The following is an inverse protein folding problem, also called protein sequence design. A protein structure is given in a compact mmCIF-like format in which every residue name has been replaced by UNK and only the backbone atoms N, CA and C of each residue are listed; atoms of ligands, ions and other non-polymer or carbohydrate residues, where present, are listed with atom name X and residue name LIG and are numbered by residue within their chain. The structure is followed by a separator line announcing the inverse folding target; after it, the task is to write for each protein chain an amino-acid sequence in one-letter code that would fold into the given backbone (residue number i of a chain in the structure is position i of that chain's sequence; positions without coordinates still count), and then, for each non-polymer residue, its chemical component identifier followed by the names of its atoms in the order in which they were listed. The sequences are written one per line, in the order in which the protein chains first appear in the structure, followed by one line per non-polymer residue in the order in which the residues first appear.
data_IF_633938189807
#
_entry.id   IF_633938189807
#
_cell.length_a   1.000
_cell.length_b   1.000
_cell.length_c   1.000
_cell.angle_alpha   90.00
_cell.angle_beta   90.00
_cell.angle_gamma   90.00
#
_symmetry.space_group_name_H-M   'P 1'
#
loop_
_entity.id
_entity.type
_entity.pdbx_description
1 polymer ?
#
# COMPACT_ATOMS: atom_id res chain seq x y z
N UNK A 1 20.19 12.56 6.28
CA UNK A 1 21.66 11.97 6.52
C UNK A 1 21.72 10.52 7.36
N UNK A 2 20.48 11.56 8.39
CA UNK A 2 20.62 9.95 9.96
C UNK A 2 20.24 8.77 8.94
N UNK A 3 19.13 8.76 8.49
CA UNK A 3 18.34 7.49 8.19
C UNK A 3 19.05 6.64 7.24
N UNK A 4 20.11 7.37 6.15
CA UNK A 4 21.05 6.86 5.28
C UNK A 4 22.30 6.39 6.00
N UNK A 5 22.36 6.96 6.92
CA UNK A 5 23.95 6.76 7.49
C UNK A 5 23.22 5.28 8.40
N UNK A 6 22.35 5.04 9.17
CA UNK A 6 21.88 3.74 9.89
C UNK A 6 21.39 3.09 8.95
N UNK A 7 20.83 3.31 7.52
CA UNK A 7 20.69 2.05 6.63
C UNK A 7 22.10 1.53 5.96
N UNK A 8 23.00 2.19 5.94
CA UNK A 8 24.06 1.77 5.48
C UNK A 8 25.08 0.95 6.73
N UNK A 9 24.76 1.55 8.02
CA UNK A 9 25.69 0.50 8.57
C UNK A 9 24.29 -0.86 8.98
N UNK A 10 23.13 -1.01 9.00
CA UNK A 10 22.72 -1.85 9.56
C UNK A 10 23.04 -3.01 8.53
N UNK A 11 23.20 -2.55 6.92
CA UNK A 11 23.27 -3.67 5.97
C UNK A 11 24.36 -4.29 5.89
N UNK A 12 26.00 -2.95 6.21
CA UNK A 12 27.18 -3.43 6.44
C UNK A 12 27.08 -4.42 7.45
N UNK A 13 26.43 -4.33 8.32
CA UNK A 13 26.54 -5.16 9.97
C UNK A 13 26.03 -6.56 9.13
N UNK A 14 25.00 -6.31 8.73
CA UNK A 14 24.43 -7.88 8.07
C UNK A 14 25.39 -8.37 7.42
N UNK A 15 25.76 -7.85 6.39
CA UNK A 15 26.84 -8.11 5.66
C UNK A 15 27.77 -9.16 5.73
N UNK A 16 28.26 -8.51 6.92
CA UNK A 16 29.23 -9.16 8.16
C UNK A 16 29.22 -10.15 8.35
N UNK A 17 27.86 -10.39 9.05
CA UNK A 17 27.40 -11.38 9.82
C UNK A 17 27.64 -12.80 8.75
N UNK A 18 27.32 -12.44 7.42
CA UNK A 18 27.05 -13.54 6.30
C UNK A 18 28.47 -13.94 5.78
N UNK A 19 29.29 -12.87 5.63
CA UNK A 19 30.90 -12.43 5.22
C UNK A 19 31.81 -11.94 6.76
N UNK A 20 32.31 -12.65 6.97
CA UNK A 20 33.24 -12.26 8.17
C UNK A 20 34.70 -11.34 7.44
N UNK A 21 34.75 -11.64 6.11
CA UNK A 21 35.61 -10.71 5.64
C UNK A 21 34.88 -9.33 4.65
N UNK A 22 33.58 -9.20 4.66
CA UNK A 22 33.21 -8.45 3.75
C UNK A 22 33.40 -7.08 3.28
N UNK A 23 34.00 -6.23 4.91
CA UNK A 23 34.87 -5.03 4.66
C UNK A 23 36.36 -5.10 4.36
N UNK A 24 37.07 -6.12 3.92
CA UNK A 24 38.08 -6.38 3.43
C UNK A 24 37.78 -6.14 2.19
N UNK A 25 36.87 -6.47 1.14
CA UNK A 25 36.48 -6.35 0.10
C UNK A 25 36.27 -4.84 -0.90
N UNK A 26 36.23 -3.97 0.35
CA UNK A 26 35.96 -2.44 0.04
C UNK A 26 35.03 -2.16 -0.54
N UNK A 27 33.61 -3.16 -0.63
CA UNK A 27 32.52 -3.16 -1.02
C UNK A 27 31.52 -2.73 -0.28
N UNK A 28 30.85 -1.57 -0.28
CA UNK A 28 29.39 -0.84 0.95
C UNK A 28 28.11 -0.81 0.03
N UNK A 29 27.51 -0.88 0.78
CA UNK A 29 25.81 -0.95 0.41
C UNK A 29 25.28 0.31 -0.49
N UNK A 30 25.03 0.56 -1.49
CA UNK A 30 24.46 2.17 -2.14
C UNK A 30 23.26 2.28 -1.72
N UNK A 31 23.60 2.97 -0.77
CA UNK A 31 22.03 4.08 -0.03
C UNK A 31 22.39 5.27 -0.80
N UNK A 32 21.34 5.31 -1.29
CA UNK A 32 20.81 6.90 -1.86
C UNK A 32 19.19 7.66 -0.94
N UNK A 33 19.37 8.63 -0.75
CA UNK A 33 18.36 9.18 0.46
C UNK A 33 17.45 10.22 -0.63
N UNK A 34 16.57 10.23 -0.98
CA UNK A 34 15.65 11.10 -1.27
C UNK A 34 15.09 12.38 -0.82
N UNK A 35 15.62 13.71 -1.00
CA UNK A 35 15.22 14.58 -0.20
C UNK A 35 14.84 15.56 -1.44
N UNK A 36 14.14 16.91 -0.53
CA UNK A 36 12.99 17.49 -1.85
C UNK A 36 14.36 18.36 -2.49
N UNK A 37 14.31 18.47 -3.57
CA UNK A 37 15.03 19.10 -4.67
C UNK A 37 13.61 20.68 -5.50
N UNK A 38 14.35 21.97 -4.49
CA UNK A 38 13.60 22.97 -5.04
C UNK A 38 14.51 24.42 -5.85
N UNK A 39 13.74 24.41 -7.09
CA UNK A 39 14.39 25.68 -7.53
C UNK A 39 14.56 27.18 -7.62
N UNK A 40 14.91 28.02 -7.08
CA UNK A 40 14.37 28.94 -6.56
C UNK A 40 13.95 29.93 -8.45
N UNK A 41 13.71 30.80 -8.19
CA UNK A 41 13.05 31.70 -9.37
C UNK A 41 14.41 31.54 -10.62
N UNK A 42 15.37 32.80 -9.81
CA UNK A 42 16.66 33.33 -10.80
C UNK A 42 17.46 32.16 -11.13
N UNK A 43 17.64 30.25 -10.30
CA UNK A 43 17.52 29.31 -10.96
C UNK A 43 17.21 28.73 -12.25
N UNK A 44 15.55 28.80 -12.04
CA UNK A 44 14.59 28.19 -13.26
C UNK A 44 14.81 28.39 -14.58
N UNK A 45 16.27 29.80 -15.38
CA UNK A 45 16.99 30.21 -16.26
C UNK A 45 17.78 28.70 -16.77
N UNK A 46 18.35 28.33 -15.63
CA UNK A 46 19.07 27.43 -15.90
C UNK A 46 18.84 26.04 -16.05
N UNK A 47 18.09 25.56 -15.83
CA UNK A 47 16.91 24.20 -15.68
C UNK A 47 15.85 23.83 -16.91
N UNK A 48 16.14 24.19 -18.36
CA UNK A 48 15.46 24.21 -19.12
C UNK A 48 14.52 23.13 -19.47
N UNK A 49 15.31 22.38 -19.78
CA UNK A 49 14.52 21.08 -20.34
C UNK A 49 13.81 20.19 -19.00
N UNK A 50 14.20 20.42 -17.82
CA UNK A 50 13.53 20.08 -16.27
C UNK A 50 12.04 21.12 -16.41
N UNK A 51 12.07 21.97 -16.83
CA UNK A 51 10.86 23.17 -16.77
C UNK A 51 10.04 22.20 -17.68
N UNK A 52 10.54 22.22 -19.09
CA UNK A 52 9.33 21.38 -19.97
C UNK A 52 9.01 19.76 -19.35
N UNK A 53 9.13 19.32 -18.30
CA UNK A 53 8.98 18.83 -17.13
C UNK A 53 8.02 18.84 -15.94
N UNK A 54 6.97 19.48 -15.91
CA UNK A 54 6.67 20.09 -14.94
C UNK A 54 6.17 19.15 -13.82
N UNK A 55 5.49 17.64 -14.47
CA UNK A 55 5.18 16.74 -13.03
C UNK A 55 6.52 16.35 -12.65
N UNK A 56 7.85 16.35 -13.23
CA UNK A 56 8.87 15.71 -12.61
C UNK A 56 9.51 16.90 -11.53
N UNK A 57 9.14 18.11 -12.15
CA UNK A 57 9.90 19.35 -11.07
C UNK A 57 9.01 19.60 -10.03
N UNK A 58 7.51 19.45 -9.96
CA UNK A 58 6.60 18.73 -8.63
C UNK A 58 7.36 18.35 -7.82
N UNK A 59 7.46 16.60 -8.55
CA UNK A 59 7.92 15.64 -7.73
C UNK A 59 9.37 16.12 -7.19
N UNK A 60 9.88 15.85 -7.40
CA UNK A 60 11.27 16.55 -7.04
C UNK A 60 11.30 17.22 -5.93
N UNK A 61 10.38 18.53 -5.99
CA UNK A 61 10.33 19.43 -5.42
C UNK A 61 9.35 18.61 -3.47
N UNK A 62 8.98 17.10 -3.65
CA UNK A 62 8.17 16.95 -2.89
C UNK A 62 9.27 15.52 -2.83
N UNK A 63 9.96 14.87 -3.20
CA UNK A 63 10.95 13.86 -3.13
C UNK A 63 10.99 12.92 -1.96
N UNK A 64 10.76 14.17 -0.97
CA UNK A 64 10.92 13.26 0.57
C UNK A 64 9.84 12.85 0.74
N UNK A 65 8.50 12.82 0.32
CA UNK A 65 7.37 12.66 0.06
C UNK A 65 6.88 11.36 -0.27
N UNK A 66 7.25 11.95 -1.80
CA UNK A 66 6.26 10.39 -2.88
C UNK A 66 7.57 9.09 -2.75
N UNK A 67 8.92 9.47 -2.35
CA UNK A 67 10.35 8.44 -2.20
C UNK A 67 10.01 8.10 -3.44
N UNK A 68 10.36 6.72 -3.06
CA UNK A 68 10.57 5.90 -4.41
C UNK A 68 8.98 5.23 -4.89
N UNK A 69 8.03 5.62 -4.69
CA UNK A 69 7.26 5.71 -5.58
C UNK A 69 7.22 6.66 -6.81
N UNK A 70 7.97 7.53 -7.09
CA UNK A 70 8.03 8.25 -8.07
C UNK A 70 8.76 7.07 -9.30
N UNK A 71 8.12 7.28 -10.25
CA UNK A 71 8.63 6.59 -11.47
C UNK A 71 8.82 7.44 -11.91
N UNK A 72 10.35 7.21 -12.98
CA UNK A 72 11.35 8.12 -13.84
C UNK A 72 11.46 7.33 -14.27
N UNK A 73 11.41 7.66 -16.04
CA UNK A 73 11.61 7.58 -17.46
C UNK A 73 12.94 7.81 -17.69
N UNK A 74 13.50 7.17 -19.10
CA UNK A 74 14.65 7.78 -19.40
C UNK A 74 14.92 9.19 -20.04
N UNK A 75 13.79 9.78 -20.45
CA UNK A 75 13.52 11.27 -21.01
C UNK A 75 13.86 12.22 -19.53
N UNK A 76 13.20 11.69 -18.72
CA UNK A 76 13.50 12.14 -17.57
C UNK A 76 14.92 12.96 -16.87
N UNK A 77 15.51 11.62 -17.18
CA UNK A 77 17.45 11.47 -16.46
C UNK A 77 17.62 12.65 -17.48
N UNK A 78 17.49 11.97 -19.04
CA UNK A 78 18.19 12.92 -20.07
C UNK A 78 17.77 14.19 -19.94
N UNK A 79 16.50 15.02 -19.71
CA UNK A 79 16.60 15.91 -19.30
C UNK A 79 17.06 16.40 -18.18
N UNK A 80 17.52 16.10 -17.40
CA UNK A 80 18.20 16.06 -15.76
C UNK A 80 19.75 16.54 -16.54
N UNK A 81 20.49 15.56 -17.59
CA UNK A 81 21.47 15.61 -17.90
C UNK A 81 21.80 16.54 -18.79
N UNK A 82 20.85 17.08 -19.72
CA UNK A 82 21.17 18.01 -20.58
C UNK A 82 21.00 19.49 -19.86
N UNK A 83 20.43 19.48 -19.38
CA UNK A 83 20.50 20.81 -17.79
C UNK A 83 21.69 20.99 -17.48
N UNK A 84 22.51 19.76 -16.72
CA UNK A 84 23.37 19.70 -16.25
C UNK A 84 24.74 19.97 -17.58
N UNK A 85 24.51 19.80 -18.68
CA UNK A 85 25.53 19.80 -19.35
C UNK A 85 25.67 21.19 -19.45
N UNK A 86 24.66 21.81 -20.23
CA UNK A 86 24.20 23.11 -20.37
C UNK A 86 25.30 24.29 -19.63
N UNK A 87 25.48 23.82 -18.25
CA UNK A 87 26.00 24.60 -17.11
C UNK A 87 27.71 24.02 -17.14
N UNK A 88 28.04 23.41 -18.25
CA UNK A 88 29.39 23.25 -18.54
C UNK A 88 30.22 24.40 -18.28
N UNK A 89 31.09 25.00 -17.73
CA UNK A 89 31.76 26.40 -17.62
C UNK A 89 30.98 27.49 -17.07
N UNK A 90 29.95 27.29 -16.59
CA UNK A 90 28.98 28.49 -15.76
C UNK A 90 29.55 28.27 -14.59
N UNK A 91 30.34 30.00 -14.59
CA UNK A 91 30.50 30.62 -13.27
C UNK A 91 29.81 31.72 -12.34
N UNK A 92 28.46 31.90 -12.71
CA UNK A 92 27.15 32.32 -12.03
C UNK A 92 27.17 32.01 -10.89
N UNK A 93 26.89 32.31 -9.76
CA UNK A 93 26.47 32.08 -8.56
C UNK A 93 25.02 31.11 -8.33
N UNK A 94 23.73 31.62 -9.67
CA UNK A 94 22.82 30.82 -9.69
C UNK A 94 23.14 29.66 -10.89
N UNK A 95 23.70 29.59 -11.47
CA UNK A 95 24.19 28.58 -12.06
C UNK A 95 25.07 27.50 -11.35
N UNK A 96 25.81 27.54 -10.90
CA UNK A 96 27.00 26.96 -9.82
C UNK A 96 25.47 26.02 -8.83
N UNK A 97 24.87 26.84 -7.84
CA UNK A 97 23.36 26.17 -7.16
C UNK A 97 22.65 25.25 -7.99
N UNK A 98 21.92 25.58 -9.19
CA UNK A 98 21.63 24.88 -9.67
C UNK A 98 22.07 23.78 -10.67
N UNK A 99 23.51 23.63 -11.06
CA UNK A 99 24.32 22.42 -11.35
C UNK A 99 24.33 21.64 -10.41
N UNK A 100 24.44 21.90 -8.83
CA UNK A 100 24.61 21.32 -7.54
C UNK A 100 23.18 20.98 -7.19
N UNK A 101 21.90 21.30 -7.32
CA UNK A 101 21.24 20.89 -7.43
C UNK A 101 20.81 20.12 -8.36
N UNK A 102 20.75 20.01 -9.80
CA UNK A 102 20.82 19.02 -10.72
C UNK A 102 21.49 17.60 -10.11
N UNK A 103 22.68 17.83 -10.39
CA UNK A 103 23.94 16.82 -9.73
C UNK A 103 23.52 16.01 -8.79
N UNK A 104 22.19 16.45 -7.68
CA UNK A 104 21.61 15.78 -6.38
C UNK A 104 20.60 14.91 -6.95
N UNK A 105 20.14 15.69 -7.62
CA UNK A 105 18.93 14.99 -8.39
C UNK A 105 18.84 13.67 -9.34
N UNK A 106 20.18 14.18 -10.32
CA UNK A 106 20.60 13.19 -11.09
C UNK A 106 20.83 11.55 -10.22
N UNK A 107 21.39 11.87 -9.40
CA UNK A 107 21.98 11.08 -8.27
C UNK A 107 20.40 9.77 -7.74
N UNK A 108 19.84 11.23 -7.34
CA UNK A 108 18.35 10.45 -6.30
C UNK A 108 17.65 9.92 -7.29
N UNK A 109 17.05 10.33 -8.45
CA UNK A 109 16.42 9.40 -9.78
C UNK A 109 16.86 8.60 -10.00
N UNK A 110 18.75 8.55 -10.22
CA UNK A 110 18.25 7.02 -11.18
C UNK A 110 18.91 5.40 -10.71
N UNK A 111 18.67 5.72 -9.30
CA UNK A 111 17.84 4.59 -8.96
C UNK A 111 16.68 3.89 -9.04
N UNK A 112 15.73 5.33 -9.23
CA UNK A 112 14.53 5.02 -9.29
C UNK A 112 14.01 4.58 -10.62
N UNK A 113 14.92 4.68 -11.75
CA UNK A 113 14.46 4.54 -13.15
C UNK A 113 14.74 3.37 -13.42
N UNK A 114 15.83 2.48 -12.91
CA UNK A 114 16.18 0.77 -12.73
C UNK A 114 15.59 0.28 -12.72
N UNK A 115 15.63 -1.06 -13.16
CA UNK A 115 14.73 -2.14 -12.87
C UNK A 115 16.04 -3.26 -12.19
N UNK A 116 15.50 -4.02 -11.04
CA UNK A 116 15.92 -5.01 -10.55
C UNK A 116 15.60 -6.40 -10.74
N UNK A 117 16.56 -7.80 -10.30
CA UNK A 117 15.96 -9.26 -9.91
C UNK A 117 15.31 -9.20 -8.78
N UNK A 118 15.13 -8.42 -7.73
CA UNK A 118 14.68 -8.13 -6.39
C UNK A 118 14.42 -6.87 -6.05
N UNK A 119 12.77 -6.75 -5.26
CA UNK A 119 12.54 -5.83 -4.73
C UNK A 119 12.11 -6.18 -3.63
N UNK A 120 12.67 -5.34 -2.17
CA UNK A 120 12.03 -5.63 -1.33
C UNK A 120 11.61 -4.19 -0.27
N UNK A 121 10.21 -4.19 0.21
CA UNK A 121 10.45 -3.08 0.78
C UNK A 121 9.11 -4.02 1.68
N UNK A 122 9.35 -2.61 2.98
CA UNK A 122 8.02 -2.56 4.16
C UNK A 122 8.14 -1.06 4.17
N UNK A 123 6.62 -1.27 3.29
CA UNK A 123 6.07 0.24 2.92
C UNK A 123 5.46 1.05 4.48
N UNK A 124 5.29 2.54 4.58
CA UNK A 124 4.54 2.65 5.41
C UNK A 124 2.70 2.71 5.46
N UNK A 125 2.32 2.28 6.33
CA UNK A 125 0.99 2.11 6.03
C UNK A 125 0.33 3.50 6.56
N UNK A 126 -0.30 3.82 5.06
CA UNK A 126 -0.72 4.91 5.55
C UNK A 126 -2.29 5.50 4.71
N UNK A 127 -3.22 5.27 5.21
CA UNK A 127 -4.72 5.53 4.34
C UNK A 127 -4.56 7.04 4.13
N UNK A 128 -5.24 7.07 2.92
CA UNK A 128 -5.36 8.21 2.56
C UNK A 128 -6.03 9.45 3.11
N UNK A 129 -6.75 9.03 3.97
CA UNK A 129 -6.95 10.05 4.95
C UNK A 129 -5.95 10.68 6.25
N UNK A 130 -4.84 9.77 6.02
CA UNK A 130 -3.44 10.84 7.14
C UNK A 130 -2.60 11.31 6.42
N UNK A 131 -3.07 11.26 4.51
CA UNK A 131 -1.64 12.11 3.77
C UNK A 131 -2.37 13.14 3.94
N UNK A 132 -1.27 14.02 3.67
CA UNK A 132 -1.26 15.45 3.13
C UNK A 132 -2.00 16.24 2.14
N UNK A 133 -2.00 17.09 2.01
CA UNK A 133 -2.99 17.22 0.44
C UNK A 133 -2.28 16.87 -0.75
N UNK A 134 -1.02 17.16 -0.87
CA UNK A 134 -0.11 17.04 -2.18
C UNK A 134 -0.14 15.83 -2.21
N UNK A 135 0.75 14.95 -1.24
CA UNK A 135 0.68 13.20 -1.70
C UNK A 135 -0.65 12.72 -1.72
N UNK A 136 -1.91 13.19 -0.80
CA UNK A 136 -3.12 12.65 -1.49
C UNK A 136 -3.74 13.01 -2.98
N UNK A 137 -3.28 14.02 -3.51
CA UNK A 137 -3.38 14.26 -4.60
C UNK A 137 -2.77 13.61 -5.77
N UNK A 138 -1.30 13.89 -5.44
CA UNK A 138 -0.48 12.82 -6.33
C UNK A 138 -0.82 11.55 -6.40
N UNK A 139 -0.67 11.21 -5.40
CA UNK A 139 -1.38 9.61 -5.34
C UNK A 139 -2.36 8.87 -6.11
N UNK A 140 -3.54 10.22 -6.14
CA UNK A 140 -5.00 10.11 -6.59
C UNK A 140 -5.06 9.75 -8.48
N UNK A 141 -3.76 10.63 -8.94
CA UNK A 141 -3.36 11.31 -9.90
C UNK A 141 -2.64 9.87 -10.75
N UNK A 142 -1.40 9.59 -10.25
CA UNK A 142 -0.59 8.40 -10.32
C UNK A 142 -0.65 6.88 -10.14
N UNK A 143 -1.67 6.79 -9.06
CA UNK A 143 -2.00 5.55 -8.27
C UNK A 143 -3.86 5.12 -8.10
N UNK A 144 -4.11 5.73 -9.06
CA UNK A 144 -5.80 6.02 -8.77
C UNK A 144 -6.75 4.90 -8.24
N UNK A 145 -6.33 3.54 -8.51
CA UNK A 145 -6.60 2.57 -8.33
C UNK A 145 -6.33 1.91 -6.91
N UNK A 146 -5.27 2.26 -6.49
CA UNK A 146 -4.23 1.81 -4.95
C UNK A 146 -4.28 2.55 -3.86
N UNK A 147 -4.86 4.33 -4.49
CA UNK A 147 -4.51 5.12 -4.00
C UNK A 147 -5.14 5.63 -2.21
N UNK A 148 -5.85 4.92 -2.41
CA UNK A 148 -6.19 4.59 -0.40
C UNK A 148 -5.31 4.24 0.51
N UNK A 149 -4.14 3.58 0.11
CA UNK A 149 -3.40 3.47 0.99
C UNK A 149 -2.04 3.55 1.02
N UNK A 150 -0.78 3.71 0.98
CA UNK A 150 0.77 4.01 0.27
C UNK A 150 1.18 2.20 0.22
N UNK A 151 1.10 1.70 0.90
CA UNK A 151 1.59 0.46 0.88
C UNK A 151 0.53 -0.41 0.00
N UNK A 152 -0.36 -0.05 -0.58
CA UNK A 152 -0.94 -0.77 -1.92
C UNK A 152 -0.36 0.00 -3.22
N UNK A 153 -0.11 1.25 -3.02
CA UNK A 153 0.93 1.84 -3.92
C UNK A 153 2.02 1.77 -4.07
N UNK A 154 2.90 0.67 -3.07
CA UNK A 154 4.16 0.43 -3.36
C UNK A 154 4.04 -1.37 -4.25
N UNK A 155 2.88 -1.96 -3.88
CA UNK A 155 2.59 -3.07 -4.47
C UNK A 155 2.71 -2.74 -6.28
N UNK A 156 2.19 -1.55 -6.62
CA UNK A 156 2.11 -1.15 -7.71
C UNK A 156 3.28 -1.00 -8.13
N UNK A 157 3.88 -0.05 -7.34
CA UNK A 157 5.23 0.73 -7.97
C UNK A 157 6.35 -0.34 -7.94
N UNK A 158 5.94 -1.80 -7.02
CA UNK A 158 6.92 -3.17 -7.54
C UNK A 158 7.20 -3.70 -8.39
N UNK A 159 5.89 -3.76 -9.48
CA UNK A 159 5.51 -4.22 -11.33
C UNK A 159 6.86 -3.61 -11.95
N UNK A 160 7.17 -2.19 -11.43
CA UNK A 160 8.07 -1.29 -12.34
C UNK A 160 9.43 -1.13 -12.06
N UNK A 161 9.87 -1.78 -10.30
CA UNK A 161 11.01 -1.58 -10.66
C UNK A 161 11.28 -2.81 -10.51
N UNK A 162 10.39 -3.88 -10.58
CA UNK A 162 11.19 -5.63 -11.08
C UNK A 162 11.35 -5.69 -12.20
N UNK A 163 12.40 -6.26 -12.41
CA UNK A 163 12.57 -6.62 -14.12
C UNK A 163 11.58 -7.89 -14.23
N UNK A 164 11.15 -7.87 -15.60
CA UNK A 164 10.69 -9.29 -16.15
C UNK A 164 11.13 -10.35 -15.55
N UNK A 165 10.07 -11.29 -15.26
CA UNK A 165 10.77 -12.21 -14.09
C UNK A 165 11.62 -12.10 -12.81
N UNK A 166 11.74 -10.89 -12.43
CA UNK A 166 12.13 -10.45 -11.15
C UNK A 166 10.95 -10.64 -9.67
N UNK A 167 11.76 -10.64 -8.92
CA UNK A 167 10.76 -10.67 -7.75
C UNK A 167 10.56 -9.72 -6.51
N UNK A 168 8.95 -9.47 -6.37
CA UNK A 168 8.79 -8.29 -5.11
C UNK A 168 8.72 -9.26 -4.14
N UNK A 169 9.17 -8.42 -3.05
CA UNK A 169 8.79 -8.95 -1.72
C UNK A 169 8.39 -7.95 -0.42
N UNK A 170 7.17 -8.12 -0.40
CA UNK A 170 6.31 -6.86 0.51
C UNK A 170 6.29 -7.41 1.85
N UNK A 171 5.79 -6.28 2.58
CA UNK A 171 4.91 -6.70 4.03
C UNK A 171 4.22 -5.24 3.88
N UNK A 172 2.81 -6.08 3.95
CA UNK A 172 1.92 -4.85 3.87
C UNK A 172 0.75 -5.19 4.68
N UNK A 173 -0.33 -4.19 4.99
CA UNK A 173 -1.26 -4.18 5.24
C UNK A 173 -2.25 -5.31 5.50
N UNK A 174 -2.77 -6.17 5.98
CA UNK A 174 -3.37 -7.50 5.27
C UNK A 174 -4.98 -6.87 4.63
N UNK A 175 -5.57 -5.68 4.85
CA UNK A 175 -6.77 -5.01 4.50
C UNK A 175 -6.39 -5.33 2.67
N UNK A 176 -5.60 -5.36 2.05
CA UNK A 176 -5.48 -5.40 0.75
C UNK A 176 -5.40 -6.78 0.12
N UNK A 177 -5.78 -8.04 0.75
CA UNK A 177 -6.35 -9.39 0.93
C UNK A 177 -7.84 -9.50 0.67
N UNK A 178 -8.85 -8.56 0.96
CA UNK A 178 -10.46 -8.50 1.08
C UNK A 178 -10.95 -7.20 0.59
N UNK A 179 -10.99 -6.37 1.22
CA UNK A 179 -11.71 -4.58 0.91
C UNK A 179 -11.79 -4.38 -0.36
N UNK A 180 -12.83 -4.63 -1.01
CA UNK A 180 -13.54 -4.13 -1.91
C UNK A 180 -13.20 -3.23 -2.83
N UNK A 181 -12.46 -2.29 -2.35
CA UNK A 181 -11.50 -0.54 -2.78
C UNK A 181 -10.40 -1.12 -3.35
N UNK A 182 -9.73 -2.19 -3.33
CA UNK A 182 -8.62 -2.78 -4.02
C UNK A 182 -8.95 -4.23 -4.68
N UNK A 183 -9.92 -4.45 -5.00
CA UNK A 183 -10.47 -5.42 -6.43
C UNK A 183 -9.49 -5.14 -7.11
N UNK A 184 -9.41 -4.00 -7.46
CA UNK A 184 -8.74 -4.05 -9.37
C UNK A 184 -7.64 -4.42 -8.74
N UNK A 185 -6.68 -3.82 -7.97
CA UNK A 185 -5.02 -4.35 -7.54
C UNK A 185 -5.41 -5.82 -7.25
N UNK A 186 -6.06 -6.65 -6.60
CA UNK A 186 -5.75 -8.11 -6.81
C UNK A 186 -6.16 -9.07 -8.05
N UNK A 187 -6.86 -7.99 -8.42
CA UNK A 187 -6.84 -8.82 -10.25
C UNK A 187 -5.27 -8.40 -10.69
N UNK A 188 -4.65 -7.28 -10.57
CA UNK A 188 -3.78 -7.00 -11.54
C UNK A 188 -2.57 -7.54 -11.39
N UNK A 189 -2.55 -7.80 -9.71
CA UNK A 189 -1.69 -9.33 -9.29
C UNK A 189 -1.74 -10.36 -9.66
N UNK A 190 -2.95 -11.10 -9.68
CA UNK A 190 -3.13 -12.54 -10.10
C UNK A 190 -2.92 -12.47 -11.50
N UNK A 191 -3.36 -11.61 -12.22
CA UNK A 191 -2.84 -11.22 -13.53
C UNK A 191 -1.51 -11.09 -14.27
N UNK A 192 -0.49 -9.83 -13.72
CA UNK A 192 0.10 -9.76 -14.03
C UNK A 192 1.48 -10.58 -13.09
N UNK A 193 1.55 -11.04 -12.37
CA UNK A 193 2.30 -11.55 -11.49
C UNK A 193 1.55 -13.12 -11.04
N UNK A 194 2.82 -13.96 -10.42
CA UNK A 194 2.86 -15.16 -9.67
C UNK A 194 3.20 -15.15 -8.19
N UNK A 195 2.22 -15.37 -7.40
CA UNK A 195 2.19 -15.33 -5.74
C UNK A 195 2.67 -16.35 -4.90
N UNK A 196 4.40 -16.16 -5.15
CA UNK A 196 5.24 -17.32 -4.97
C UNK A 196 4.83 -17.99 -3.35
N UNK A 197 5.14 -16.64 -2.38
CA UNK A 197 4.77 -17.09 -1.32
C UNK A 197 3.57 -15.95 -0.29
N UNK A 198 2.86 -16.26 0.62
CA UNK A 198 1.91 -15.26 1.05
C UNK A 198 1.96 -15.92 2.38
N UNK A 199 2.59 -14.83 3.32
CA UNK A 199 2.17 -15.37 4.93
C UNK A 199 1.34 -14.30 5.70
N UNK A 200 0.61 -14.67 6.18
CA UNK A 200 -1.02 -14.06 6.96
C UNK A 200 -0.28 -14.21 8.58
N UNK A 201 -0.58 -12.94 8.92
CA UNK A 201 -0.33 -12.68 10.15
C UNK A 201 -1.28 -12.23 11.11
N UNK A 202 -2.55 -12.37 10.40
CA UNK A 202 -3.40 -11.14 10.97
C UNK A 202 -3.91 -11.69 12.38
N UNK A 203 -4.16 -10.84 13.35
CA UNK A 203 -4.76 -10.89 14.91
C UNK A 203 -4.39 -11.25 15.85
N UNK A 204 -2.71 -11.05 15.85
CA UNK A 204 -2.18 -10.92 17.15
C UNK A 204 -1.01 -9.68 17.42
N UNK A 205 -1.33 -9.05 18.56
CA UNK A 205 -0.90 -7.89 18.71
C UNK A 205 0.67 -8.48 19.44
N UNK A 206 1.45 -8.46 19.11
CA UNK A 206 2.87 -8.34 19.50
C UNK A 206 3.17 -7.35 20.57
N UNK A 207 3.04 -6.29 20.36
CA UNK A 207 3.27 -4.73 21.16
C UNK A 207 1.77 -3.84 20.68
N UNK A 208 1.23 -3.55 21.64
CA UNK A 208 0.18 -2.84 21.70
C UNK A 208 -0.27 -1.36 20.75
N UNK A 209 1.24 -0.81 20.32
CA UNK A 209 1.00 0.35 19.64
C UNK A 209 2.05 -0.02 17.71
N UNK A 210 2.07 -1.30 17.57
CA UNK A 210 2.20 -2.00 16.54
C UNK A 210 0.98 -2.35 15.98
N UNK A 211 0.29 -2.09 14.74
CA UNK A 211 -0.70 -2.53 13.62
C UNK A 211 -0.12 -4.03 13.20
N UNK A 212 -1.05 -4.23 13.89
CA UNK A 212 -0.50 -6.38 13.56
C UNK A 212 -1.13 -6.91 12.75
N UNK A 213 -2.17 -6.28 11.72
CA UNK A 213 -2.52 -6.94 10.39
C UNK A 213 -2.29 -6.39 9.35
N UNK A 214 -1.02 -7.56 9.33
CA UNK A 214 0.11 -7.91 8.11
C UNK A 214 -0.26 -8.80 7.01
N UNK A 215 0.45 -8.78 5.89
CA UNK A 215 0.81 -10.01 5.28
C UNK A 215 1.77 -9.80 4.43
N UNK A 216 2.87 -10.94 4.22
CA UNK A 216 3.86 -10.62 3.41
C UNK A 216 3.91 -11.60 2.20
N UNK A 217 4.62 -11.00 1.28
CA UNK A 217 4.08 -11.50 -0.14
C UNK A 217 5.35 -11.78 -1.24
N UNK A 218 5.31 -12.26 -1.67
CA UNK A 218 6.77 -12.60 -2.11
C UNK A 218 6.06 -12.67 -3.97
N UNK A 219 6.30 -12.07 -4.80
CA UNK A 219 5.30 -12.23 -5.90
C UNK A 219 6.81 -11.58 -6.84
N UNK A 220 5.93 -12.90 -7.84
CA UNK A 220 7.59 -13.01 -9.38
C UNK A 220 6.63 -12.78 -10.28
N UNK A 221 7.30 -11.39 -11.23
CA UNK A 221 7.35 -10.45 -11.88
C UNK A 221 6.70 -11.21 -12.95
N UNK A 222 5.71 -12.54 -13.54
CA UNK A 222 5.74 -12.99 -14.58
C UNK A 222 3.95 -13.75 -14.18
N UNK A 223 3.05 -13.40 -14.95
CA UNK A 223 2.27 -14.46 -15.29
C UNK A 223 2.22 -15.95 -14.96
N UNK A 224 1.59 -17.11 -14.35
CA UNK A 224 1.98 -18.26 -14.21
C UNK A 224 1.41 -18.74 -13.97
N UNK A 225 -0.02 -19.08 -15.25
CA UNK A 225 -0.98 -19.91 -14.85
C UNK A 225 -1.03 -21.12 -13.70
N UNK A 226 -0.09 -21.85 -14.10
CA UNK A 226 -0.49 -23.15 -12.78
C UNK A 226 0.83 -23.38 -11.94
N UNK A 227 1.46 -22.21 -11.85
CA UNK A 227 2.20 -21.89 -10.42
C UNK A 227 1.00 -22.05 -9.04
N UNK A 228 1.55 -23.11 -8.69
CA UNK A 228 0.65 -23.37 -6.89
C UNK A 228 1.58 -22.38 -5.91
N UNK A 229 1.43 -21.68 -5.26
CA UNK A 229 2.26 -20.40 -4.50
C UNK A 229 2.01 -20.96 -2.81
N UNK A 230 2.40 -20.82 -1.94
CA UNK A 230 2.67 -21.14 -0.57
C UNK A 230 2.15 -20.48 0.60
N UNK A 231 1.25 -20.66 0.73
CA UNK A 231 0.18 -19.71 1.69
C UNK A 231 0.51 -19.95 2.87
N UNK A 232 0.71 -19.37 4.41
CA UNK A 232 1.22 -19.88 5.69
C UNK A 232 0.23 -18.97 6.83
N UNK A 233 -0.80 -19.40 6.98
CA UNK A 233 -1.35 -18.91 7.96
C UNK A 233 -1.24 -18.92 9.36
N UNK A 234 -0.77 -17.52 10.13
CA UNK A 234 -0.15 -17.24 10.90
C UNK A 234 -0.72 -16.29 11.98
N UNK A 235 -1.62 -16.47 11.76
CA UNK A 235 -2.65 -15.83 13.10
C UNK A 235 -2.74 -16.27 14.54
N UNK A 236 -1.69 -16.25 14.80
CA UNK A 236 -1.34 -16.73 16.10
C UNK A 236 -0.35 -15.84 17.30
N UNK A 237 -0.52 -16.06 18.46
CA UNK A 237 0.64 -15.24 19.00
C UNK A 237 2.05 -15.44 18.75
N UNK A 238 3.07 -14.00 18.90
CA UNK A 238 4.69 -14.38 19.56
C UNK A 238 4.56 -15.37 20.49
N UNK A 239 5.87 -16.04 20.50
CA UNK A 239 6.42 -16.66 19.82
C UNK A 239 5.78 -17.71 19.02
N UNK A 240 4.56 -18.26 18.68
CA UNK A 240 3.86 -19.46 18.37
C UNK A 240 3.71 -18.93 16.75
N UNK A 241 4.05 -17.82 16.24
CA UNK A 241 3.99 -17.73 14.52
C UNK A 241 5.50 -18.18 13.94
N UNK A 242 6.75 -18.16 14.46
CA UNK A 242 7.92 -18.33 14.49
C UNK A 242 7.66 -20.29 14.24
N UNK A 243 7.23 -20.79 15.79
CA UNK A 243 6.94 -22.09 15.77
C UNK A 243 6.40 -22.77 14.56
N UNK A 244 4.85 -22.48 14.36
CA UNK A 244 4.33 -22.58 13.08
C UNK A 244 4.77 -22.58 11.97
N UNK A 245 5.47 -21.70 11.18
CA UNK A 245 5.94 -21.50 10.78
C UNK A 245 7.41 -22.42 9.98
N UNK A 246 7.99 -22.63 11.00
CA UNK A 246 8.55 -23.99 11.50
C UNK A 246 8.52 -25.24 11.08
N UNK A 247 7.15 -25.35 11.79
CA UNK A 247 6.47 -26.74 11.65
C UNK A 247 5.61 -26.78 10.18
N UNK A 248 5.26 -25.84 9.51
CA UNK A 248 4.75 -25.55 8.25
C UNK A 248 6.06 -26.11 6.98
N UNK A 249 7.26 -25.56 7.17
CA UNK A 249 8.13 -25.88 6.33
C UNK A 249 8.46 -27.57 6.56
N UNK A 250 8.41 -28.04 7.49
CA UNK A 250 8.58 -29.37 8.26
C UNK A 250 7.74 -30.32 7.80
N UNK A 251 6.37 -30.11 7.74
CA UNK A 251 5.20 -30.99 7.59
C UNK A 251 3.52 -29.68 7.05
N UNK A 252 3.91 -29.91 5.75
CA UNK A 252 3.29 -29.31 4.43
C UNK A 252 1.97 -30.09 5.12
N UNK A 253 1.65 -30.83 6.09
CA UNK A 253 -0.45 -31.39 6.05
C UNK A 253 -0.50 -30.70 7.66
N UNK A 254 -0.08 -29.75 7.90
CA UNK A 254 0.02 -29.13 9.38
C UNK A 254 -0.91 -28.50 10.03
N UNK A 255 -2.27 -28.04 8.40
CA UNK A 255 -3.14 -27.31 8.77
C UNK A 255 -3.78 -26.29 8.17
N UNK A 256 -2.54 -25.53 8.40
CA UNK A 256 -2.01 -24.13 8.47
C UNK A 256 -0.88 -23.40 7.13
N UNK A 257 -1.27 -23.76 6.71
CA UNK A 257 0.19 -24.53 5.36
C UNK A 257 -0.84 -24.95 3.84
N UNK A 258 -1.12 -23.85 2.87
CA UNK A 258 -1.72 -24.46 1.68
C UNK A 258 -1.18 -24.05 0.86
N UNK A 259 -1.56 -24.83 -0.21
CA UNK A 259 -0.43 -24.74 -1.81
C UNK A 259 -1.88 -24.65 -2.79
N UNK A 260 -2.24 -23.37 -3.18
CA UNK A 260 -2.90 -23.32 -4.62
C UNK A 260 -2.87 -22.48 -5.02
N UNK A 261 -3.27 -22.32 -6.12
CA UNK A 261 -3.12 -21.49 -7.59
C UNK A 261 -3.95 -19.91 -7.16
N UNK A 262 -3.16 -19.24 -7.82
CA UNK A 262 -3.83 -17.66 -7.01
C UNK A 262 -5.42 -17.43 -8.47
N UNK A 263 -5.13 -18.00 -9.15
CA UNK A 263 -6.24 -18.09 -10.95
C UNK A 263 -7.51 -18.06 -10.06
N UNK A 264 -7.47 -19.30 -9.23
CA UNK A 264 -9.24 -19.98 -8.03
C UNK A 264 -9.56 -18.73 -7.40
N UNK A 265 -9.11 -17.45 -6.98
CA UNK A 265 -9.15 -16.62 -6.51
C UNK A 265 -10.59 -15.36 -6.98
N UNK A 266 -10.36 -15.34 -7.81
CA UNK A 266 -10.74 -14.78 -9.32
C UNK A 266 -12.38 -15.48 -9.01
N UNK A 267 -12.96 -16.93 -9.05
CA UNK A 267 -14.11 -17.35 -9.01
C UNK A 267 -14.76 -16.37 -7.87
N UNK A 268 -14.27 -15.87 -7.02
CA UNK A 268 -14.88 -15.20 -5.38
C UNK A 268 -15.16 -13.80 -5.80
N UNK A 269 -16.46 -13.34 -5.87
CA UNK A 269 -17.13 -11.81 -5.79
C UNK A 269 -15.64 -10.77 -5.07
N UNK A 270 -15.03 -10.08 -5.96
CA UNK A 270 -13.74 -9.13 -5.34
C UNK A 270 -12.82 -9.67 -5.68
N UNK A 271 -12.46 -11.02 -6.04
CA UNK A 271 -11.00 -11.99 -5.65
C UNK A 271 -10.31 -11.41 -4.47
N UNK A 272 -10.93 -11.99 -3.35
CA UNK A 272 -10.09 -12.13 -2.22
C UNK A 272 -9.16 -12.96 -2.00
N UNK A 273 -7.81 -12.62 -1.84
CA UNK A 273 -6.83 -13.75 -1.49
C UNK A 273 -7.25 -14.92 -0.25
N UNK A 274 -8.18 -15.86 -0.54
CA UNK A 274 -8.44 -16.51 0.07
C UNK A 274 -8.07 -18.08 0.30
N UNK A 275 -6.98 -17.99 0.08
CA UNK A 275 -6.50 -19.28 -0.26
C UNK A 275 -6.50 -20.40 0.95
N UNK A 276 -7.37 -20.38 1.82
CA UNK A 276 -7.73 -21.45 2.69
C UNK A 276 -9.07 -21.96 2.06
N UNK A 277 -9.71 -21.50 0.84
CA UNK A 277 -11.17 -21.68 0.58
C UNK A 277 -10.99 -22.93 -0.53
N UNK A 278 -11.89 -24.00 -0.27
CA UNK A 278 -11.57 -25.21 -1.47
C UNK A 278 -11.94 -24.61 -3.09
N UNK A 279 -12.12 -25.18 -3.58
CA UNK A 279 -12.19 -25.08 -4.62
C UNK A 279 -13.71 -25.73 -5.02
N UNK A 280 -14.77 -26.42 -3.92
CA UNK A 280 -15.95 -26.71 -4.12
C UNK A 280 -16.76 -25.64 -3.68
N UNK A 281 -16.40 -25.01 -2.44
CA UNK A 281 -16.87 -23.42 -1.60
C UNK A 281 -16.41 -22.50 -2.63
N UNK A 282 -15.33 -22.67 -3.70
CA UNK A 282 -15.33 -21.16 -4.50
C UNK A 282 -16.70 -21.56 -5.47
N UNK A 283 -16.87 -22.66 -5.86
CA UNK A 283 -17.61 -22.67 -7.27
C UNK A 283 -19.07 -22.21 -6.70
N UNK A 284 -19.54 -22.45 -5.49
CA UNK A 284 -20.61 -21.82 -5.06
C UNK A 284 -20.95 -19.98 -5.39
N UNK A 285 -20.01 -19.94 -5.21
CA UNK A 285 -20.10 -18.18 -5.81
C UNK A 285 -20.65 -18.09 -7.24
N UNK A 286 -20.55 -18.84 -7.76
CA UNK A 286 -20.69 -18.70 -9.60
C UNK A 286 -22.66 -19.19 -9.39
N UNK A 287 -23.46 -19.86 -8.34
CA UNK A 287 -24.41 -19.99 -8.18
C UNK A 287 -25.72 -18.57 -7.78
N UNK A 288 -26.70 -18.87 -7.68
CA UNK A 288 -27.53 -17.51 -7.13
C UNK A 288 -27.03 -16.98 -6.09
N UNK A 289 -27.07 -15.66 -5.54
CA UNK A 289 -26.34 -15.12 -4.50
C UNK A 289 -27.69 -14.48 -3.53
N UNK A 290 -27.33 -14.12 -2.56
CA UNK A 290 -28.61 -13.33 -1.56
C UNK A 290 -28.76 -11.85 -2.72
N UNK A 291 -28.06 -11.12 -3.22
CA UNK A 291 -28.36 -10.49 -4.07
C UNK A 291 -29.58 -10.60 -4.98
N UNK A 292 -29.30 -11.14 -5.52
CA UNK A 292 -30.54 -11.41 -6.35
C UNK A 292 -31.89 -11.62 -5.98
N UNK A 293 -32.37 -12.08 -4.25
CA UNK A 293 -33.34 -12.16 -3.93
C UNK A 293 -33.40 -10.66 -2.76
N UNK A 294 -32.62 -10.10 -2.56
CA UNK A 294 -32.91 -8.81 -1.48
C UNK A 294 -31.18 -7.97 -1.53
N UNK A 295 -31.41 -7.04 -1.17
CA UNK A 295 -30.67 -6.06 -0.59
C UNK A 295 -29.82 -5.97 0.78
N UNK A 296 -28.71 -6.53 0.61
CA UNK A 296 -27.62 -6.76 2.09
C UNK A 296 -27.26 -5.21 2.29
N UNK A 297 -27.70 -4.24 2.98
CA UNK A 297 -26.64 -2.81 3.48
C UNK A 297 -26.68 -2.67 5.04
N UNK A 298 -25.78 -1.66 5.51
CA UNK A 298 -25.82 -1.07 6.42
C UNK A 298 -26.62 0.13 6.94
N UNK A 299 -27.82 -0.73 7.61
CA UNK A 299 -28.67 0.15 7.69
C UNK A 299 -28.47 1.85 8.54
N UNK A 300 -28.98 3.00 9.37
CA UNK A 300 -28.11 3.92 9.35
C UNK A 300 -27.05 4.16 10.75
N UNK A 301 -26.29 4.81 10.35
CA UNK A 301 -25.54 4.99 11.26
C UNK A 301 -25.73 6.53 12.06
N UNK A 302 -25.54 6.45 13.44
CA UNK A 302 -25.91 7.93 13.75
C UNK A 302 -24.51 8.67 13.95
N UNK A 303 -23.25 7.88 14.12
CA UNK A 303 -21.60 8.82 14.47
C UNK A 303 -21.51 9.19 15.32
N UNK A 304 -22.64 10.02 16.02
CA UNK A 304 -22.16 9.99 17.55
C UNK A 304 -24.05 9.35 18.62
N UNK A 305 -23.59 8.01 18.86
CA UNK A 305 -24.78 7.77 19.45
C UNK A 305 -25.02 8.89 20.68
N UNK A 306 -24.20 9.38 21.36
CA UNK A 306 -24.44 10.43 22.77
C UNK A 306 -25.38 11.50 22.57
N UNK A 307 -25.09 11.90 21.35
CA UNK A 307 -25.78 13.58 21.11
C UNK A 307 -27.05 12.94 20.15
N UNK A 308 -27.19 11.70 19.34
CA UNK A 308 -28.25 11.89 18.79
C UNK A 308 -29.33 10.27 19.03
N UNK A 309 -28.94 9.66 20.08
CA UNK A 309 -29.51 8.10 20.44
C UNK A 309 -30.46 8.80 22.34
N UNK A 310 -31.22 8.82 22.20
CA UNK A 310 -32.39 8.38 23.45
C UNK A 310 -32.92 7.64 23.86
N UNK A 311 -32.96 7.35 25.16
CA UNK A 311 -33.67 6.06 25.55
C UNK A 311 -35.41 6.65 25.29
N UNK A 312 -36.38 6.01 25.13
CA UNK A 312 -37.81 6.47 24.74
C UNK A 312 -38.59 7.06 26.18
N UNK A 313 -37.56 6.72 27.26
CA UNK A 313 -38.49 7.52 28.81
C UNK A 313 -37.26 8.50 29.17
N UNK A 314 -36.81 9.07 28.31
CA UNK A 314 -35.72 10.31 27.89
C UNK A 314 -36.41 11.51 27.22
N UNK A 315 -37.48 10.89 26.54
CA UNK A 315 -38.06 12.24 25.76
C UNK A 315 -39.61 12.14 25.74
N UNK A 316 -40.11 13.05 25.68
CA UNK A 316 -41.63 13.01 25.70
C UNK A 316 -42.01 12.02 24.52
N UNK A 317 -43.33 11.60 24.51
CA UNK A 317 -44.14 10.77 24.13
C UNK A 317 -44.37 11.32 22.50
N UNK A 318 -45.26 12.86 23.21
CA UNK A 318 -45.62 13.67 22.12
C UNK A 318 -44.70 14.53 20.89
N UNK A 319 -43.56 13.80 21.08
CA UNK A 319 -42.09 14.23 20.16
C UNK A 319 -41.69 13.33 19.16
N UNK A 320 -42.34 11.93 19.64
CA UNK A 320 -41.67 10.39 18.94
C UNK A 320 -42.61 10.44 17.33
N UNK A 321 -41.99 10.50 16.70
CA UNK A 321 -42.83 10.18 15.21
C UNK A 321 -42.89 8.78 15.07
N UNK A 322 -44.08 8.03 15.27
CA UNK A 322 -44.38 6.69 14.54
C UNK A 322 -44.78 6.86 13.78
N UNK A 323 -44.63 5.60 12.70
CA UNK A 323 -45.47 5.48 11.60
C UNK A 323 -45.02 6.40 10.04
N UNK A 324 -43.30 7.02 10.70
CA UNK A 324 -42.57 8.32 9.63
C UNK A 324 -42.30 7.11 8.80
N UNK A 325 -42.41 7.44 6.89
CA UNK A 325 -42.15 6.69 5.92
C UNK A 325 -40.69 7.06 5.29
N UNK A 326 -40.86 8.60 5.44
CA UNK A 326 -40.07 9.56 4.89
C UNK A 326 -39.26 10.42 5.57
N UNK A 327 -38.42 11.35 4.69
CA UNK A 327 -37.59 12.27 5.64
C UNK A 327 -38.48 13.41 5.39
N UNK A 328 -39.25 13.56 4.11
CA UNK A 328 -40.08 13.98 3.87
C UNK A 328 -41.50 14.70 4.91
N UNK A 329 -41.92 13.66 5.17
CA UNK A 329 -43.09 13.51 6.07
C UNK A 329 -42.83 13.04 7.67
N UNK A 330 -41.09 13.28 7.64
CA UNK A 330 -40.92 13.60 9.24
C UNK A 330 -40.45 14.97 9.15
N UNK A 331 -40.23 15.95 8.45
CA UNK A 331 -40.20 17.36 8.38
C UNK A 331 -41.61 17.72 8.51
N UNK A 332 -42.36 17.28 7.69
CA UNK A 332 -43.88 18.04 8.02
C UNK A 332 -44.46 17.45 9.35
N UNK A 333 -44.17 16.33 9.98
CA UNK A 333 -44.29 15.93 11.12
C UNK A 333 -44.57 16.96 12.62
N UNK A 334 -43.11 17.68 12.38
CA UNK A 334 -42.73 17.89 13.39
C UNK A 334 -42.05 17.48 14.46
N UNK A 335 -42.20 15.96 14.38
CA UNK A 335 -41.25 15.06 15.44
C UNK A 335 -40.14 15.15 15.42
N UNK A 336 -39.64 15.32 16.60
CA UNK A 336 -38.30 15.67 16.94
C UNK A 336 -37.21 14.22 16.67
N UNK A 337 -37.76 12.89 17.13
CA UNK A 337 -37.45 11.51 17.67
C UNK A 337 -37.92 10.77 16.81
N UNK A 338 -37.38 9.49 16.17
CA UNK A 338 -37.82 9.19 15.63
C UNK A 338 -37.20 7.43 16.03
N UNK A 339 -38.53 6.43 16.26
CA UNK A 339 -37.65 5.22 16.45
C UNK A 339 -36.46 4.43 15.83
N UNK A 340 -35.92 4.08 16.46
CA UNK A 340 -34.26 3.50 16.01
C UNK A 340 -33.53 2.15 16.72
N UNK A 341 -34.19 0.98 15.95
CA UNK A 341 -33.44 -0.29 15.99
C UNK A 341 -32.45 -0.28 16.21
N UNK A 342 -31.40 -0.53 17.64
CA UNK A 342 -30.12 -0.15 18.25
C UNK A 342 -29.84 -1.79 18.63
N UNK A 343 -28.72 -2.68 17.65
CA UNK A 343 -28.05 -3.47 18.24
C UNK A 343 -27.71 -3.55 19.93
N UNK A 344 -28.16 -4.17 20.71
CA UNK A 344 -27.36 -3.84 22.27
C UNK A 344 -26.88 -4.93 22.80
N UNK A 345 -26.47 -5.28 24.29
CA UNK A 345 -26.43 -6.53 24.84
C UNK A 345 -27.50 -7.42 25.01
N UNK A 346 -27.29 -8.77 24.60
CA UNK A 346 -28.16 -10.18 24.34
C UNK A 346 -29.39 -9.56 25.99
N UNK A 347 -30.32 -9.24 25.46
CA UNK A 347 -31.87 -9.63 25.97
C UNK A 347 -31.73 -7.93 26.80
N UNK A 348 -31.17 -6.75 26.73
CA UNK A 348 -31.00 -5.36 26.83
C UNK A 348 -31.76 -4.44 26.00
#
# INVERSE_FOLDING_TARGET
PRAGAMASFALTMKACELDSRFLRRGVSPRITVLNRVEFEPEELQYVEYLRNRPELMDAAAHLDECGSLLTVSSEDLEAVARDLASLAGEETIFGGLAAEKLKRLQVELDPLSRRYDVVVANPPYMGSSNMNGWLSGWTKKRYKEVCKDLCTCFIKRGFSLSDDRGYEALITSDTCMYISSFEKMRKEVIERTSIVCFIDTRGTNAHPDVFDANAGWVLWNHPGANIKGSYFKLNHPIPEKSQRLLEALANPDCGWFYRTNASGFEAIPGSPIAYWISRKAANLFAGTSIADYGFAGIGMRTGDNARFLRFWFEVGFETIGIGIESAEAQIASYSKWIPYNKGGEFRK
#
